data_IF_232450802968
#
_entry.id   IF_232450802968
#
_cell.length_a   1.000
_cell.length_b   1.000
_cell.length_c   1.000
_cell.angle_alpha   90.00
_cell.angle_beta   90.00
_cell.angle_gamma   90.00
#
_symmetry.space_group_name_H-M   'P 1'
#
loop_
_entity.id
_entity.type
_entity.pdbx_description
1 polymer ?
#
# COMPACT_ATOMS: atom_id res chain seq x y z
N UNK A 1 -9.35 -12.96 -12.26
CA UNK A 1 -8.66 -12.34 -12.20
C UNK A 1 -9.10 -10.98 -11.15
N UNK A 2 -8.15 -10.80 -10.16
CA UNK A 2 -8.83 -9.75 -8.98
C UNK A 2 -8.76 -8.54 -9.36
N UNK A 3 -9.51 -7.60 -9.68
CA UNK A 3 -9.56 -6.00 -9.84
C UNK A 3 -9.05 -5.52 -8.81
N UNK A 4 -7.96 -3.92 -9.40
CA UNK A 4 -7.26 -3.27 -8.78
C UNK A 4 -7.78 -3.03 -7.28
N UNK A 5 -8.73 -2.47 -7.68
CA UNK A 5 -9.69 -2.39 -6.35
C UNK A 5 -9.79 -3.09 -5.03
N UNK A 6 -10.32 -4.38 -5.83
CA UNK A 6 -10.22 -5.57 -4.65
C UNK A 6 -8.66 -5.80 -4.27
N UNK A 7 -8.16 -5.92 -4.86
CA UNK A 7 -6.48 -5.82 -4.48
C UNK A 7 -5.76 -5.21 -3.02
N UNK A 8 -6.60 -4.05 -3.33
CA UNK A 8 -6.27 -3.10 -2.30
C UNK A 8 -7.18 -2.30 -1.90
N UNK A 9 -8.35 -3.17 -1.79
CA UNK A 9 -9.56 -2.70 -1.16
C UNK A 9 -9.12 -2.95 0.61
N UNK A 10 -8.49 -3.57 1.30
CA UNK A 10 -8.27 -3.25 2.97
C UNK A 10 -7.40 -1.81 3.15
N UNK A 11 -6.24 -1.55 1.85
CA UNK A 11 -5.59 -0.22 1.91
C UNK A 11 -6.25 0.86 1.46
N UNK A 12 -7.52 0.80 0.68
CA UNK A 12 -8.50 1.73 0.38
C UNK A 12 -9.00 1.85 1.54
N UNK A 13 -9.71 0.99 2.40
CA UNK A 13 -10.36 1.52 3.83
C UNK A 13 -9.86 1.78 4.65
N UNK A 14 -8.46 1.85 4.85
CA UNK A 14 -7.61 2.74 5.41
C UNK A 14 -7.80 4.19 5.49
N UNK A 15 -7.53 4.36 3.81
CA UNK A 15 -7.00 5.65 3.66
C UNK A 15 -8.46 6.59 3.34
N UNK A 16 -9.58 5.67 3.29
CA UNK A 16 -10.82 5.86 3.79
C UNK A 16 -11.32 6.88 4.79
N UNK A 17 -10.58 5.89 5.89
CA UNK A 17 -10.85 6.09 7.80
C UNK A 17 -9.93 7.27 7.78
N UNK A 18 -8.64 7.65 7.39
CA UNK A 18 -7.76 8.91 7.18
C UNK A 18 -8.87 10.08 6.62
N UNK A 19 -9.05 9.73 5.83
CA UNK A 19 -9.65 10.73 4.70
C UNK A 19 -11.01 11.29 5.72
N UNK A 20 -12.07 10.50 6.21
CA UNK A 20 -12.98 10.41 6.75
C UNK A 20 -12.38 11.57 8.14
N UNK A 21 -11.60 11.10 8.91
CA UNK A 21 -11.69 11.51 10.32
C UNK A 21 -11.02 13.20 9.90
N UNK A 22 -9.89 13.15 8.52
CA UNK A 22 -9.70 15.16 8.13
C UNK A 22 -10.58 15.49 7.91
N UNK A 23 -11.44 15.42 6.93
CA UNK A 23 -12.48 15.98 6.51
C UNK A 23 -14.29 15.40 6.96
N UNK A 24 -13.99 15.21 8.58
CA UNK A 24 -15.62 15.30 8.59
C UNK A 24 -16.50 14.56 8.84
N UNK A 25 -16.05 13.34 8.33
CA UNK A 25 -17.09 12.56 7.88
C UNK A 25 -17.15 11.81 6.46
N UNK A 26 -16.95 12.98 6.20
CA UNK A 26 -16.92 13.02 4.13
C UNK A 26 -15.37 11.44 3.67
N UNK A 27 -16.79 10.91 2.71
CA UNK A 27 -15.90 9.71 1.81
C UNK A 27 -15.25 9.75 0.94
N UNK A 28 -13.85 8.91 0.62
CA UNK A 28 -13.32 9.23 -0.28
C UNK A 28 -14.18 9.12 -2.19
N UNK A 29 -14.26 10.16 -3.00
CA UNK A 29 -15.01 9.61 -4.23
C UNK A 29 -14.31 8.30 -4.92
N UNK A 30 -14.84 7.92 -5.79
CA UNK A 30 -14.39 6.58 -6.81
C UNK A 30 -13.58 6.62 -7.44
N UNK A 31 -13.68 7.92 -8.22
CA UNK A 31 -11.91 8.12 -9.35
C UNK A 31 -10.73 8.06 -8.07
N UNK A 32 -10.61 9.03 -6.60
CA UNK A 32 -9.95 9.31 -6.17
C UNK A 32 -9.41 7.99 -5.26
N UNK A 33 -10.22 6.64 -5.09
CA UNK A 33 -10.07 5.45 -5.09
C UNK A 33 -9.51 5.01 -5.81
N UNK A 34 -9.78 4.60 -7.09
CA UNK A 34 -9.36 4.45 -8.43
C UNK A 34 -7.89 4.94 -8.46
N UNK A 35 -7.44 6.26 -8.32
CA UNK A 35 -6.24 7.00 -8.63
C UNK A 35 -5.17 6.14 -7.26
N UNK A 36 -6.02 6.04 -6.16
CA UNK A 36 -4.88 5.99 -4.80
C UNK A 36 -4.80 4.24 -5.31
N UNK A 37 -5.51 3.41 -5.86
CA UNK A 37 -5.09 2.01 -6.20
C UNK A 37 -4.15 1.95 -7.41
N UNK A 38 -4.31 2.67 -8.00
CA UNK A 38 -3.27 2.68 -9.31
C UNK A 38 -1.88 3.06 -8.92
N UNK A 39 -1.39 4.54 -7.72
CA UNK A 39 -0.59 4.66 -7.03
C UNK A 39 0.25 3.15 -6.20
N UNK A 40 -0.67 2.99 -5.35
CA UNK A 40 -0.41 1.71 -4.70
C UNK A 40 0.30 0.47 -5.37
N UNK A 41 -0.26 0.57 -6.71
CA UNK A 41 -0.12 -0.90 -7.49
C UNK A 41 1.46 -0.45 -8.05
N UNK A 42 1.14 0.99 -8.80
CA UNK A 42 2.21 1.16 -9.08
C UNK A 42 3.85 1.21 -8.31
N UNK A 43 3.73 1.67 -7.16
CA UNK A 43 4.17 1.63 -5.64
C UNK A 43 4.87 -0.06 -5.63
N UNK A 44 4.36 -0.84 -5.24
CA UNK A 44 4.17 -2.14 -5.27
C UNK A 44 5.53 -2.82 -6.77
N UNK A 45 5.05 -2.63 -7.59
CA UNK A 45 6.16 -3.24 -8.89
C UNK A 45 6.54 -2.25 -8.75
N UNK A 46 7.09 -1.22 -8.58
CA UNK A 46 8.68 -0.35 -8.52
C UNK A 46 9.61 -0.62 -7.09
N UNK A 47 8.49 -1.70 -5.76
CA UNK A 47 9.56 -1.90 -5.14
C UNK A 47 9.76 -3.47 -5.41
N UNK A 48 9.02 -4.49 -6.39
CA UNK A 48 9.36 -5.67 -6.55
C UNK A 48 10.36 -5.58 -7.36
N UNK A 49 10.50 -4.16 -8.31
CA UNK A 49 11.37 -4.51 -9.27
C UNK A 49 13.18 -4.35 -8.45
N UNK A 50 12.72 -3.48 -7.65
CA UNK A 50 13.75 -2.85 -6.87
C UNK A 50 14.64 -3.91 -6.19
N UNK A 51 13.91 -4.89 -5.27
CA UNK A 51 14.44 -6.38 -4.72
C UNK A 51 14.74 -6.55 -5.40
N UNK A 52 14.06 -7.25 -6.84
CA UNK A 52 14.73 -8.35 -7.64
C UNK A 52 16.13 -8.14 -8.43
N UNK A 53 16.31 -7.06 -8.42
CA UNK A 53 17.64 -6.45 -9.00
C UNK A 53 18.09 -6.72 -7.86
N UNK A 54 18.30 -6.58 -6.57
CA UNK A 54 19.31 -6.63 -5.56
C UNK A 54 19.83 -7.89 -4.88
N UNK A 55 20.77 -8.46 -4.86
CA UNK A 55 21.36 -9.81 -4.20
C UNK A 55 21.82 -9.74 -2.74
N UNK A 56 21.49 -8.53 -1.97
CA UNK A 56 21.84 -8.32 -0.96
C UNK A 56 21.05 -7.37 -0.07
N UNK A 57 19.48 -6.79 -0.52
CA UNK A 57 18.39 -6.00 -0.04
C UNK A 57 17.51 -7.50 0.27
N UNK A 58 17.50 -7.52 1.89
CA UNK A 58 16.24 -8.77 1.91
C UNK A 58 15.17 -8.00 2.40
N UNK A 59 14.01 -7.39 1.76
CA UNK A 59 13.14 -7.02 2.32
C UNK A 59 12.46 -7.68 3.68
N UNK A 60 12.28 -6.80 4.94
CA UNK A 60 11.72 -7.12 6.19
C UNK A 60 9.95 -7.25 5.73
N UNK A 61 9.56 -8.01 6.09
CA UNK A 61 7.69 -8.48 6.22
C UNK A 61 7.18 -7.39 6.62
N UNK A 62 6.67 -6.44 5.57
CA UNK A 62 6.06 -5.34 6.52
C UNK A 62 4.76 -5.46 7.23
N UNK A 63 4.55 -4.80 8.46
CA UNK A 63 3.56 -5.58 9.40
C UNK A 63 4.12 -6.94 10.66
N UNK A 64 5.49 -7.04 10.96
CA UNK A 64 5.86 -7.98 11.27
C UNK A 64 6.99 -7.77 12.73
N UNK A 65 6.32 -7.33 13.98
CA UNK A 65 7.52 -6.89 14.79
C UNK A 65 8.74 -8.10 14.94
N UNK A 66 9.45 -7.41 14.29
CA UNK A 66 10.81 -8.35 14.01
C UNK A 66 11.77 -7.83 14.86
N UNK A 67 12.29 -8.58 15.96
CA UNK A 67 13.51 -8.01 16.89
C UNK A 67 14.84 -8.59 15.92
N UNK A 68 15.70 -7.52 15.96
CA UNK A 68 16.68 -7.53 15.02
C UNK A 68 18.00 -7.02 15.31
N UNK A 69 19.03 -7.25 15.09
CA UNK A 69 20.54 -6.92 15.99
C UNK A 69 21.31 -6.29 14.53
N UNK A 70 21.72 -5.04 14.68
CA UNK A 70 22.70 -4.98 13.50
C UNK A 70 23.52 -4.85 14.36
N UNK A 71 24.73 -5.77 13.54
CA UNK A 71 26.18 -5.74 14.21
C UNK A 71 27.26 -4.86 13.86
#
# INVERSE_FOLDING_TARGET
MATLLEQYKNRIAVAESVYSKAHEGSKLDSNKKLTLATVLNNTNKFLTEAFDASSGTQRSDLGLYKKFTLR
#
